data_IF_957560364535
#
_entry.id   IF_957560364535
#
_cell.length_a   1.000
_cell.length_b   1.000
_cell.length_c   1.000
_cell.angle_alpha   90.00
_cell.angle_beta   90.00
_cell.angle_gamma   90.00
#
_symmetry.space_group_name_H-M   'P 1'
#
loop_
_entity.id
_entity.type
_entity.pdbx_description
1 polymer ?
#
# COMPACT_ATOMS: atom_id res chain seq x y z
N UNK A 1 26.40 12.67 51.87
CA UNK A 1 25.76 11.54 52.80
C UNK A 1 24.61 12.69 52.79
N UNK A 2 23.54 12.05 52.91
CA UNK A 2 22.12 12.84 53.09
C UNK A 2 21.07 11.32 53.42
N UNK A 3 20.64 10.95 54.14
CA UNK A 3 19.82 9.72 54.10
C UNK A 3 18.51 10.05 54.40
N UNK A 4 17.72 9.62 53.24
CA UNK A 4 16.21 9.51 53.53
C UNK A 4 15.48 8.68 54.04
N UNK A 5 14.73 8.74 55.25
CA UNK A 5 14.19 7.95 55.80
C UNK A 5 12.90 7.31 55.35
N UNK A 6 12.66 6.10 55.80
CA UNK A 6 11.70 4.99 55.36
C UNK A 6 10.04 4.94 55.73
N UNK A 7 9.36 4.70 54.76
CA UNK A 7 7.92 4.00 54.52
C UNK A 7 7.39 4.40 56.24
N UNK A 8 5.83 4.52 55.89
CA UNK A 8 4.79 2.97 55.64
C UNK A 8 3.75 2.85 54.74
N UNK A 9 3.52 1.56 54.52
CA UNK A 9 2.40 0.55 53.53
C UNK A 9 1.49 0.80 54.17
N UNK A 10 0.28 0.83 53.32
CA UNK A 10 -1.08 -0.27 53.28
C UNK A 10 -1.85 0.60 51.74
N UNK A 11 -2.68 -0.01 51.31
CA UNK A 11 -2.97 -1.06 50.81
C UNK A 11 -3.33 -1.45 49.40
N UNK A 12 -3.40 -2.80 48.67
CA UNK A 12 -3.75 -3.21 47.59
C UNK A 12 -5.61 -2.96 47.17
N UNK A 13 -6.16 -2.29 46.17
CA UNK A 13 -7.48 -2.75 45.36
C UNK A 13 -7.66 -3.72 45.18
N UNK A 14 -8.21 -4.64 45.73
CA UNK A 14 -9.22 -6.02 45.46
C UNK A 14 -9.74 -6.24 44.36
N UNK A 15 -9.68 -6.57 43.35
CA UNK A 15 -10.36 -7.47 43.02
C UNK A 15 -11.02 -8.58 42.57
N UNK A 16 -12.36 -7.83 42.85
CA UNK A 16 -13.50 -9.13 43.39
C UNK A 16 -13.89 -9.95 42.44
N UNK A 17 -13.43 -10.61 42.15
CA UNK A 17 -14.11 -12.05 41.35
C UNK A 17 -15.62 -12.02 41.75
N UNK A 18 -16.67 -12.14 40.91
CA UNK A 18 -17.60 -12.34 40.74
C UNK A 18 -17.92 -13.76 39.76
N UNK A 19 -17.92 -15.43 39.82
CA UNK A 19 -18.27 -16.30 39.58
C UNK A 19 -19.59 -16.60 38.43
N UNK A 20 -19.10 -17.18 37.02
CA UNK A 20 -20.08 -17.48 36.24
C UNK A 20 -21.43 -18.20 37.00
N UNK A 21 -22.55 -18.30 36.29
CA UNK A 21 -22.68 -19.76 36.00
C UNK A 21 -23.48 -19.96 34.70
N UNK A 22 -23.00 -21.09 33.91
CA UNK A 22 -23.80 -22.13 33.03
C UNK A 22 -24.80 -22.13 33.64
N UNK A 23 -25.50 -21.93 32.07
CA UNK A 23 -27.16 -22.87 31.57
C UNK A 23 -26.85 -23.60 30.22
N UNK A 24 -27.56 -24.69 30.34
CA UNK A 24 -27.35 -25.54 29.42
C UNK A 24 -28.58 -25.59 28.79
N UNK A 25 -28.89 -25.85 27.08
CA UNK A 25 -29.94 -26.47 26.17
C UNK A 25 -30.93 -25.75 26.07
N UNK A 26 -30.89 -25.69 24.64
CA UNK A 26 -31.43 -26.33 23.47
C UNK A 26 -32.90 -26.23 23.50
N UNK A 27 -33.12 -26.02 21.93
CA UNK A 27 -34.39 -26.38 21.31
C UNK A 27 -35.97 -25.32 21.84
N UNK A 28 -36.62 -24.60 20.78
CA UNK A 28 -37.05 -24.67 19.84
C UNK A 28 -37.51 -23.44 18.67
N UNK A 29 -37.61 -23.86 17.65
CA UNK A 29 -38.80 -22.90 16.98
C UNK A 29 -39.04 -21.43 16.47
N UNK A 30 -38.82 -21.26 15.50
CA UNK A 30 -39.57 -20.29 15.09
C UNK A 30 -40.17 -18.33 15.19
N UNK A 31 -39.47 -17.71 15.05
CA UNK A 31 -40.26 -16.57 14.24
C UNK A 31 -39.53 -15.53 13.74
N UNK A 32 -39.98 -14.95 12.55
CA UNK A 32 -39.64 -14.05 11.72
C UNK A 32 -38.33 -14.11 11.25
N UNK A 33 -37.79 -14.38 10.07
CA UNK A 33 -37.09 -13.99 8.90
C UNK A 33 -37.26 -13.09 8.35
N UNK A 34 -36.84 -12.03 9.39
CA UNK A 34 -36.58 -10.27 8.68
C UNK A 34 -35.13 -10.43 7.62
N UNK A 35 -35.62 -10.14 6.34
CA UNK A 35 -34.59 -10.23 5.52
C UNK A 35 -33.43 -9.22 5.65
N UNK A 36 -32.85 -9.08 6.49
CA UNK A 36 -31.32 -8.10 6.21
C UNK A 36 -30.99 -8.74 4.54
N UNK A 37 -31.67 -8.11 3.69
CA UNK A 37 -31.20 -7.55 2.33
C UNK A 37 -29.48 -7.62 2.52
N UNK A 38 -28.90 -8.58 2.56
CA UNK A 38 -26.89 -8.84 2.10
C UNK A 38 -26.79 -7.66 0.94
N UNK A 39 -27.02 -6.54 1.41
CA UNK A 39 -26.46 -5.68 0.29
C UNK A 39 -25.30 -5.76 -0.48
N UNK A 40 -24.43 -7.02 -0.69
CA UNK A 40 -23.15 -7.17 -1.36
C UNK A 40 -23.55 -6.95 -3.38
N UNK A 41 -23.05 -5.62 -2.84
CA UNK A 41 -23.20 -4.23 -3.69
C UNK A 41 -22.00 -5.31 -4.36
N UNK A 42 -21.64 -6.08 -5.27
CA UNK A 42 -20.23 -6.47 -5.83
C UNK A 42 -19.74 -5.30 -6.24
N UNK A 43 -18.58 -4.93 -5.38
CA UNK A 43 -17.73 -4.23 -5.71
C UNK A 43 -17.35 -4.33 -7.35
N UNK A 44 -18.32 -4.43 -8.21
CA UNK A 44 -18.03 -4.18 -9.67
C UNK A 44 -17.01 -3.56 -9.90
N UNK A 45 -15.46 -4.11 -10.19
CA UNK A 45 -14.53 -2.85 -10.82
C UNK A 45 -15.04 -2.28 -12.10
N UNK A 46 -14.98 -0.95 -11.46
CA UNK A 46 -15.18 0.27 -12.99
C UNK A 46 -13.42 -0.19 -13.35
N UNK A 47 -13.49 -0.80 -14.94
CA UNK A 47 -12.81 -0.80 -15.75
C UNK A 47 -11.55 -1.97 -15.42
N UNK A 48 -12.46 -2.84 -16.22
CA UNK A 48 -12.08 -3.79 -16.94
C UNK A 48 -12.41 -3.51 -18.42
N UNK A 49 -12.75 -2.30 -18.43
CA UNK A 49 -13.04 -1.81 -19.75
C UNK A 49 -11.71 -2.42 -20.84
N UNK A 50 -11.67 -3.06 -21.87
CA UNK A 50 -11.13 -3.55 -22.85
C UNK A 50 -10.17 -2.15 -23.07
N UNK A 51 -8.82 -2.41 -22.56
CA UNK A 51 -7.63 -1.54 -22.54
C UNK A 51 -7.17 -2.01 -24.06
N UNK A 52 -6.64 -1.09 -24.52
CA UNK A 52 -6.33 -1.30 -26.00
C UNK A 52 -4.51 -2.49 -25.73
N UNK A 53 -4.42 -2.45 -24.36
CA UNK A 53 -3.34 -2.48 -24.25
C UNK A 53 -2.28 -1.53 -24.01
N UNK A 54 -2.49 -0.31 -24.79
CA UNK A 54 -1.43 0.63 -24.60
C UNK A 54 -1.62 1.40 -23.55
N UNK A 55 -0.79 1.41 -22.72
CA UNK A 55 -0.21 2.04 -21.44
C UNK A 55 0.56 3.68 -22.09
N UNK A 56 0.52 4.84 -20.96
CA UNK A 56 1.36 5.61 -21.25
C UNK A 56 3.16 5.78 -20.76
N UNK A 57 3.92 5.61 -22.08
CA UNK A 57 5.11 5.18 -21.49
C UNK A 57 5.93 5.79 -19.89
N UNK A 58 5.63 6.84 -19.22
CA UNK A 58 5.74 7.50 -18.31
C UNK A 58 4.99 6.73 -17.14
N UNK A 59 4.53 5.94 -17.19
CA UNK A 59 3.73 4.91 -16.19
C UNK A 59 4.27 3.65 -16.59
N UNK A 60 4.56 3.22 -17.66
CA UNK A 60 5.63 1.68 -17.88
C UNK A 60 6.87 2.03 -17.11
N UNK A 61 7.50 3.04 -17.35
CA UNK A 61 9.10 3.29 -17.45
C UNK A 61 8.99 3.69 -15.41
N UNK A 62 8.12 4.14 -14.98
CA UNK A 62 7.50 4.83 -13.48
C UNK A 62 7.64 3.19 -12.97
N UNK A 63 6.22 2.40 -13.45
CA UNK A 63 6.26 0.83 -13.02
C UNK A 63 7.47 -0.18 -12.81
N UNK A 64 8.36 0.08 -14.03
CA UNK A 64 9.63 -0.69 -13.69
C UNK A 64 10.68 0.21 -12.93
N UNK A 65 10.58 0.84 -12.04
CA UNK A 65 11.00 1.51 -10.92
C UNK A 65 12.14 2.80 -11.16
N UNK A 66 12.36 3.21 -12.35
CA UNK A 66 12.89 4.00 -13.03
C UNK A 66 12.54 5.36 -12.23
N UNK A 67 11.68 5.56 -11.28
CA UNK A 67 11.59 6.71 -10.94
C UNK A 67 10.07 7.13 -11.10
N UNK A 68 9.39 8.77 -10.52
CA UNK A 68 8.35 8.60 -10.63
C UNK A 68 7.59 9.14 -12.18
N UNK A 69 6.57 9.24 -11.89
CA UNK A 69 6.26 9.40 -13.74
C UNK A 69 6.83 10.40 -14.00
N UNK A 70 6.71 12.01 -13.19
CA UNK A 70 7.70 12.96 -13.39
C UNK A 70 8.91 13.31 -13.66
N UNK A 71 9.95 12.22 -13.16
CA UNK A 71 11.28 11.85 -14.11
C UNK A 71 11.44 11.13 -14.69
N UNK A 72 9.89 10.28 -15.12
CA UNK A 72 10.31 9.51 -16.40
C UNK A 72 9.77 10.13 -17.53
N UNK A 73 9.21 11.50 -17.16
CA UNK A 73 8.79 12.44 -18.27
C UNK A 73 9.75 13.09 -18.40
N UNK A 74 11.36 13.45 -18.18
CA UNK A 74 12.72 14.21 -17.95
C UNK A 74 13.51 13.30 -19.25
N UNK A 75 13.26 11.92 -18.67
CA UNK A 75 13.94 10.72 -19.48
C UNK A 75 13.11 10.82 -20.92
N UNK A 76 12.15 10.87 -21.14
CA UNK A 76 11.74 10.94 -22.63
C UNK A 76 12.18 12.57 -22.63
N UNK A 77 12.11 13.35 -22.75
CA UNK A 77 12.06 14.43 -23.06
C UNK A 77 13.79 14.72 -24.00
N UNK A 78 14.49 13.98 -23.07
CA UNK A 78 16.06 13.98 -23.45
C UNK A 78 16.37 12.99 -24.17
N UNK A 79 15.91 12.36 -24.54
CA UNK A 79 15.99 10.99 -25.68
C UNK A 79 16.64 10.34 -25.34
N UNK A 80 16.59 9.56 -24.27
CA UNK A 80 16.68 8.16 -23.68
C UNK A 80 16.10 7.32 -23.69
N UNK A 81 14.89 7.60 -23.91
CA UNK A 81 14.23 6.38 -23.77
C UNK A 81 14.14 5.81 -25.54
N UNK A 82 14.28 4.82 -26.15
CA UNK A 82 13.70 3.97 -26.91
C UNK A 82 12.86 2.60 -27.04
N UNK A 83 11.93 2.85 -27.66
CA UNK A 83 10.48 1.73 -28.17
C UNK A 83 10.95 0.94 -29.29
N UNK A 84 11.22 0.08 -29.00
CA UNK A 84 11.55 -0.98 -30.58
C UNK A 84 12.34 -0.10 -31.67
N UNK A 85 13.72 0.16 -31.05
CA UNK A 85 14.84 0.71 -31.19
C UNK A 85 14.79 2.23 -32.16
N UNK A 86 13.51 2.59 -31.72
CA UNK A 86 13.24 4.10 -32.20
C UNK A 86 12.99 4.94 -30.88
N UNK A 87 13.93 5.98 -30.96
CA UNK A 87 14.20 7.19 -29.46
C UNK A 87 12.78 7.84 -30.28
N UNK A 88 12.10 8.09 -28.41
CA UNK A 88 11.04 8.52 -28.24
C UNK A 88 11.05 9.88 -27.78
N UNK A 89 10.27 11.04 -28.23
CA UNK A 89 10.60 12.20 -27.50
C UNK A 89 9.31 13.01 -27.07
N UNK A 90 8.30 12.67 -27.88
CA UNK A 90 6.99 12.73 -27.49
C UNK A 90 6.60 12.27 -26.28
N UNK A 91 5.76 13.26 -25.35
CA UNK A 91 5.29 13.24 -24.16
C UNK A 91 3.93 12.93 -24.66
N UNK A 92 3.15 11.63 -23.76
CA UNK A 92 2.33 10.99 -24.33
C UNK A 92 1.94 10.15 -24.98
N UNK A 93 2.96 9.94 -25.28
CA UNK A 93 3.31 8.11 -26.21
C UNK A 93 2.82 7.41 -25.36
N UNK A 94 1.50 6.63 -26.22
CA UNK A 94 1.47 5.28 -25.46
C UNK A 94 1.93 3.86 -26.56
N UNK A 95 2.47 3.00 -25.32
CA UNK A 95 3.53 1.80 -25.73
C UNK A 95 2.65 0.44 -25.08
N UNK A 96 2.56 -0.96 -25.66
CA UNK A 96 2.22 -1.70 -25.08
C UNK A 96 3.47 -2.70 -24.57
N UNK A 97 3.51 -2.34 -23.24
CA UNK A 97 5.01 -3.00 -22.43
C UNK A 97 4.67 -4.86 -22.25
N UNK A 98 3.58 -5.51 -23.05
CA UNK A 98 3.49 -6.73 -23.32
C UNK A 98 4.63 -7.00 -24.77
N UNK A 99 4.99 -6.13 -25.85
CA UNK A 99 4.69 -6.24 -27.10
C UNK A 99 6.18 -5.81 -27.15
N UNK A 100 5.98 -4.55 -26.77
CA UNK A 100 6.99 -3.26 -27.52
C UNK A 100 8.66 -3.55 -26.96
N UNK A 101 9.48 -3.41 -27.20
CA UNK A 101 10.89 -3.59 -26.71
C UNK A 101 11.17 -2.19 -26.06
N UNK A 102 11.47 -2.08 -24.81
CA UNK A 102 11.32 -0.50 -24.53
C UNK A 102 12.99 -0.95 -23.61
N UNK A 103 13.85 0.08 -24.12
CA UNK A 103 14.76 -0.06 -23.61
C UNK A 103 15.55 1.85 -22.97
N UNK A 104 16.21 2.40 -22.53
CA UNK A 104 17.24 3.12 -21.69
C UNK A 104 18.44 2.71 -21.89
N UNK A 105 19.13 4.14 -22.45
CA UNK A 105 20.26 3.78 -22.80
C UNK A 105 20.68 2.66 -22.88
N UNK A 106 20.09 2.14 -23.51
CA UNK A 106 20.52 0.57 -23.99
C UNK A 106 20.17 -0.43 -23.28
N UNK A 107 20.43 -0.39 -22.27
CA UNK A 107 19.83 -1.32 -21.61
C UNK A 107 17.95 -1.85 -21.65
N UNK A 108 18.02 -2.85 -21.16
CA UNK A 108 16.05 -3.42 -21.90
C UNK A 108 15.89 -3.09 -20.28
N UNK A 109 14.32 -2.60 -20.45
CA UNK A 109 14.10 -2.05 -18.87
C UNK A 109 13.07 -3.70 -18.30
N UNK A 110 13.34 -3.90 -16.76
CA UNK A 110 12.91 -4.75 -15.90
C UNK A 110 11.20 -5.32 -16.57
N UNK A 111 10.94 -6.21 -16.65
CA UNK A 111 9.33 -6.56 -16.32
C UNK A 111 8.46 -5.84 -14.82
N UNK A 112 8.00 -5.64 -14.75
CA UNK A 112 7.57 -4.80 -13.39
C UNK A 112 6.54 -6.06 -12.57
N UNK A 113 7.37 -6.37 -11.34
CA UNK A 113 7.15 -7.46 -10.47
C UNK A 113 6.24 -6.68 -9.52
N UNK A 114 4.90 -6.53 -9.66
CA UNK A 114 4.02 -6.23 -8.75
C UNK A 114 4.13 -7.10 -7.63
N UNK A 115 4.43 -5.88 -6.07
CA UNK A 115 3.77 -6.47 -4.91
C UNK A 115 2.90 -5.76 -4.52
N UNK A 116 2.18 -6.31 -3.49
CA UNK A 116 1.54 -5.58 -2.29
C UNK A 116 1.43 -5.85 -0.87
N UNK A 117 1.86 -4.82 0.12
CA UNK A 117 2.09 -5.05 0.90
C UNK A 117 0.76 -4.87 1.84
N UNK A 118 0.27 -5.08 3.00
CA UNK A 118 -0.80 -4.69 3.99
C UNK A 118 0.18 -4.58 5.34
N UNK A 119 -0.13 -3.59 5.69
CA UNK A 119 0.65 -2.97 7.32
C UNK A 119 -0.50 -2.56 8.20
N UNK A 120 -0.35 -2.66 9.04
CA UNK A 120 -0.62 -2.17 9.93
C UNK A 120 0.04 -0.68 10.97
N UNK A 121 0.00 0.27 10.33
CA UNK A 121 0.94 1.51 10.39
C UNK A 121 0.49 2.06 12.23
N UNK A 122 2.20 1.56 12.68
CA UNK A 122 2.21 1.95 14.39
C UNK A 122 1.99 3.41 14.08
N UNK A 123 2.12 4.03 15.48
CA UNK A 123 1.88 5.78 15.74
C UNK A 123 3.02 6.15 15.38
N UNK A 124 3.20 7.64 15.71
CA UNK A 124 4.52 7.94 14.87
C UNK A 124 5.03 8.11 13.35
N UNK A 125 4.70 6.75 12.91
CA UNK A 125 4.83 6.82 11.32
C UNK A 125 4.21 7.75 10.28
N UNK A 126 4.93 8.34 9.00
CA UNK A 126 3.95 8.91 8.48
C UNK A 126 4.09 7.99 7.10
N UNK A 127 2.65 8.43 6.28
CA UNK A 127 2.19 7.71 5.06
C UNK A 127 2.74 8.60 4.10
N UNK A 128 4.29 8.57 3.59
CA UNK A 128 4.72 9.55 2.81
C UNK A 128 5.98 8.61 1.73
N UNK A 129 5.82 8.65 1.06
CA UNK A 129 7.11 7.91 -0.08
C UNK A 129 8.76 8.70 0.04
N UNK A 130 8.39 9.98 0.63
CA UNK A 130 10.11 10.81 0.56
C UNK A 130 9.26 12.26 1.77
N UNK A 131 9.82 11.95 3.07
CA UNK A 131 9.86 13.02 4.42
C UNK A 131 11.21 13.71 4.48
N UNK A 132 11.37 15.24 4.48
CA UNK A 132 12.31 15.73 4.25
C UNK A 132 12.83 15.81 6.03
N UNK A 133 11.85 15.33 6.92
CA UNK A 133 12.17 15.58 8.56
C UNK A 133 12.59 14.41 9.27
N UNK A 134 12.85 12.91 7.77
CA UNK A 134 13.63 12.09 8.23
C UNK A 134 12.89 11.27 9.27
N UNK A 135 11.24 11.48 9.57
CA UNK A 135 10.39 10.81 10.60
C UNK A 135 10.14 9.32 9.92
N UNK A 136 10.15 7.90 11.03
CA UNK A 136 9.80 7.16 9.95
C UNK A 136 8.59 6.84 8.98
N UNK A 137 8.85 6.27 7.30
CA UNK A 137 7.82 5.93 7.35
C UNK A 137 7.14 4.70 7.08
N UNK A 138 5.72 4.37 5.99
CA UNK A 138 4.95 3.22 6.00
C UNK A 138 5.99 2.36 4.96
N UNK A 139 6.69 2.89 4.22
CA UNK A 139 7.53 1.87 2.99
C UNK A 139 8.56 1.53 4.00
N UNK A 140 9.33 1.82 4.77
CA UNK A 140 10.52 1.94 5.80
C UNK A 140 10.01 0.40 6.40
N UNK A 141 9.10 -0.04 7.08
CA UNK A 141 8.68 -1.06 7.59
C UNK A 141 8.52 -2.23 7.12
N UNK A 142 8.73 -2.20 5.93
CA UNK A 142 8.30 -3.76 5.09
C UNK A 142 9.81 -3.84 4.15
N UNK A 143 10.19 -5.39 4.15
CA UNK A 143 11.16 -5.83 3.54
C UNK A 143 11.07 -5.91 2.05
N UNK A 144 12.08 -5.25 1.49
CA UNK A 144 12.26 -5.08 0.05
C UNK A 144 13.15 -4.36 -0.34
N UNK A 145 13.94 -5.16 -1.76
CA UNK A 145 14.85 -4.28 -2.62
C UNK A 145 13.69 -3.42 -3.65
N UNK A 146 12.64 -3.76 -3.64
CA UNK A 146 11.93 -2.92 -4.53
C UNK A 146 11.05 -1.30 -4.20
N UNK A 147 11.23 -0.45 -4.93
CA UNK A 147 10.60 0.88 -5.01
C UNK A 147 9.07 0.18 -4.72
N UNK A 148 8.74 0.82 -3.24
CA UNK A 148 7.13 0.57 -2.63
C UNK A 148 6.74 2.00 -2.90
N UNK A 149 5.07 2.33 -3.01
CA UNK A 149 4.31 3.19 -2.73
C UNK A 149 3.29 2.94 -1.49
N UNK A 150 2.97 4.34 -1.01
CA UNK A 150 1.79 4.19 0.20
C UNK A 150 0.78 3.70 -1.23
N UNK A 151 -0.43 3.12 -0.74
CA UNK A 151 -1.63 2.99 -1.12
C UNK A 151 -2.56 4.28 -0.38
N UNK A 152 -2.95 4.97 -0.58
CA UNK A 152 -3.83 5.44 0.12
C UNK A 152 -2.97 6.84 1.01
N UNK A 153 -3.71 7.85 2.14
CA UNK A 153 -2.87 8.14 3.54
C UNK A 153 -3.99 7.39 4.66
N UNK A 154 -2.94 7.20 5.80
CA UNK A 154 -3.66 6.98 6.90
C UNK A 154 -2.99 8.67 7.58
N UNK A 155 -3.75 9.51 8.40
CA UNK A 155 -3.39 10.33 8.84
C UNK A 155 -2.52 10.30 10.34
N UNK A 156 -1.86 11.20 11.19
CA UNK A 156 -1.12 10.50 12.10
C UNK A 156 -2.70 10.05 13.11
#
# INVERSE_FOLDING_TARGET
MARRPPAPASQPLKITSRRRPSATAAADAAHASATIARNTTRFSRPGAAADDGLERLQKVLAAAGLGSRRSCEELITTSRVEVDRKIVTQLGTRVDPRRQEIRIDGERLPDPKRVVYMLHKPVGVVTTNFDPSGRPRVVDLVPGEQRLFAIGRLDR
#
